data_IF_479950036454
#
_entry.id   IF_479950036454
#
_cell.length_a   1.000
_cell.length_b   1.000
_cell.length_c   1.000
_cell.angle_alpha   90.00
_cell.angle_beta   90.00
_cell.angle_gamma   90.00
#
_symmetry.space_group_name_H-M   'P 1'
#
loop_
_entity.id
_entity.type
_entity.pdbx_description
1 polymer ?
#
# COMPACT_ATOMS: atom_id res chain seq x y z
N UNK A 1 6.38 -25.26 -26.27
CA UNK A 1 6.33 -24.85 -24.79
C UNK A 1 6.52 -23.81 -24.59
N UNK A 2 5.21 -23.36 -23.83
CA UNK A 2 4.73 -21.61 -23.16
C UNK A 2 5.09 -21.69 -21.80
N UNK A 3 5.39 -21.22 -21.41
CA UNK A 3 5.48 -20.34 -20.09
C UNK A 3 4.76 -19.28 -19.50
N UNK A 4 3.45 -19.20 -18.82
CA UNK A 4 3.41 -18.18 -18.59
C UNK A 4 3.69 -17.17 -16.88
N UNK A 5 4.16 -16.43 -16.62
CA UNK A 5 4.87 -16.04 -15.48
C UNK A 5 4.57 -14.56 -15.13
N UNK A 6 3.72 -14.35 -13.90
CA UNK A 6 3.28 -13.07 -13.51
C UNK A 6 4.52 -12.26 -12.96
N UNK A 7 4.11 -10.69 -12.48
CA UNK A 7 5.12 -9.91 -12.56
C UNK A 7 5.43 -9.91 -11.23
N UNK A 8 6.81 -9.59 -10.56
CA UNK A 8 7.14 -9.62 -9.84
C UNK A 8 7.02 -8.03 -8.71
N UNK A 9 6.91 -7.32 -10.09
CA UNK A 9 6.86 -5.48 -9.54
C UNK A 9 5.25 -4.67 -10.73
N UNK A 10 4.89 -4.37 -9.87
CA UNK A 10 3.59 -3.93 -10.42
C UNK A 10 4.45 -2.44 -10.70
N UNK A 11 4.02 -1.38 -12.04
CA UNK A 11 3.49 -0.35 -12.28
C UNK A 11 2.60 0.16 -11.30
N UNK A 12 3.33 1.92 -11.37
CA UNK A 12 2.15 2.71 -10.20
C UNK A 12 2.38 4.02 -10.73
N UNK A 13 1.43 4.63 -11.71
CA UNK A 13 1.83 5.93 -12.24
C UNK A 13 0.51 6.83 -10.93
N UNK A 14 1.78 7.76 -10.62
CA UNK A 14 0.86 9.00 -9.48
C UNK A 14 0.62 9.77 -11.03
N UNK A 15 -0.41 10.39 -10.70
CA UNK A 15 -0.73 11.67 -11.65
C UNK A 15 -0.65 13.08 -10.61
N UNK A 16 0.52 14.14 -10.32
CA UNK A 16 -0.32 15.33 -9.62
C UNK A 16 -0.87 16.03 -10.76
N UNK A 17 -1.87 16.44 -10.71
CA UNK A 17 -2.81 17.37 -11.22
C UNK A 17 -2.88 18.87 -10.31
N UNK A 18 -2.19 19.93 -11.48
CA UNK A 18 -2.10 21.66 -10.79
C UNK A 18 -2.89 22.67 -10.76
N UNK A 19 -3.98 23.32 -10.06
CA UNK A 19 -4.11 24.17 -10.32
C UNK A 19 -4.87 24.69 -11.35
N UNK A 20 -3.85 24.65 -12.43
CA UNK A 20 -4.04 25.47 -13.68
C UNK A 20 -3.88 24.45 -15.01
N UNK A 21 -4.10 23.02 -14.48
CA UNK A 21 -4.40 21.49 -15.10
C UNK A 21 -3.48 21.26 -15.87
N UNK A 22 -2.23 21.26 -15.46
CA UNK A 22 -0.99 20.87 -15.19
C UNK A 22 -1.13 19.47 -15.18
N UNK A 23 -0.32 18.87 -15.79
CA UNK A 23 -0.21 17.29 -14.80
C UNK A 23 1.05 17.00 -15.02
N UNK A 24 2.13 16.44 -14.18
CA UNK A 24 3.15 15.49 -13.90
C UNK A 24 2.79 14.37 -13.23
N UNK A 25 3.22 13.28 -14.29
CA UNK A 25 3.10 11.92 -14.16
C UNK A 25 4.94 11.21 -13.30
N UNK A 26 4.28 10.70 -12.18
CA UNK A 26 5.88 9.93 -11.36
C UNK A 26 5.35 8.51 -11.38
N UNK A 27 6.40 8.11 -12.56
CA UNK A 27 6.23 6.35 -12.79
C UNK A 27 6.98 5.30 -11.54
N UNK A 28 6.28 4.96 -10.56
CA UNK A 28 6.85 4.43 -9.44
C UNK A 28 6.85 2.48 -9.73
N UNK A 29 6.78 1.99 -9.03
CA UNK A 29 6.89 0.58 -8.99
C UNK A 29 6.99 -0.38 -7.54
N UNK A 30 5.53 -1.00 -7.45
CA UNK A 30 5.41 -1.81 -6.48
C UNK A 30 6.23 -2.94 -6.51
N UNK A 31 7.16 -3.42 -5.06
CA UNK A 31 7.88 -4.54 -5.02
C UNK A 31 6.80 -5.84 -4.72
N UNK A 32 6.56 -6.59 -5.26
CA UNK A 32 5.10 -7.71 -5.09
C UNK A 32 5.90 -9.22 -5.38
N UNK A 33 7.41 -9.00 -5.15
CA UNK A 33 8.51 -10.55 -4.61
C UNK A 33 7.71 -11.13 -3.99
N UNK A 34 7.90 -12.40 -3.94
CA UNK A 34 7.16 -13.72 -3.09
C UNK A 34 7.30 -13.41 -1.80
N UNK A 35 8.55 -13.30 -0.52
CA UNK A 35 9.10 -13.21 0.61
C UNK A 35 8.58 -11.71 0.15
N UNK A 36 9.17 -10.61 -0.07
CA UNK A 36 8.58 -9.47 -0.36
C UNK A 36 7.30 -9.09 0.23
N UNK A 37 6.26 -10.04 -0.41
CA UNK A 37 4.85 -9.37 -0.56
C UNK A 37 4.32 -9.70 0.86
N UNK A 38 4.27 -11.02 1.53
CA UNK A 38 3.92 -11.18 2.74
C UNK A 38 4.38 -10.32 4.02
N UNK A 39 5.87 -9.85 3.87
CA UNK A 39 6.12 -8.59 4.66
C UNK A 39 5.31 -7.50 4.67
N UNK A 40 5.32 -6.84 3.14
CA UNK A 40 4.65 -5.75 2.97
C UNK A 40 3.27 -5.82 3.31
N UNK A 41 2.37 -6.94 2.91
CA UNK A 41 1.17 -6.87 2.97
C UNK A 41 1.01 -6.48 4.94
N UNK A 42 1.92 -7.09 5.85
CA UNK A 42 1.86 -6.76 7.28
C UNK A 42 2.50 -5.71 7.33
N UNK A 43 3.31 -4.86 6.86
CA UNK A 43 3.76 -3.54 6.68
C UNK A 43 2.44 -2.64 6.66
N UNK A 44 1.53 -2.80 5.43
CA UNK A 44 0.16 -2.45 4.86
C UNK A 44 -0.69 -2.14 6.23
N UNK A 45 -1.03 -3.50 6.66
CA UNK A 45 -1.79 -3.46 7.41
C UNK A 45 -1.52 -2.93 8.80
N UNK A 46 -0.35 -3.10 9.24
CA UNK A 46 0.25 -2.24 10.38
C UNK A 46 0.33 -0.32 10.40
N UNK A 47 0.61 -0.19 9.14
CA UNK A 47 0.82 1.53 8.95
C UNK A 47 -0.70 1.63 8.81
N UNK A 48 -1.79 1.13 8.36
CA UNK A 48 -2.87 1.24 8.02
C UNK A 48 -3.96 1.37 9.66
N UNK A 49 -3.23 0.29 10.49
CA UNK A 49 -3.78 0.30 11.95
C UNK A 49 -3.63 1.66 12.70
N UNK A 50 -2.06 2.04 12.62
CA UNK A 50 -1.05 2.82 13.61
C UNK A 50 -1.63 4.18 12.74
N UNK A 51 -1.58 4.97 11.43
CA UNK A 51 -2.44 5.74 11.32
C UNK A 51 -3.71 6.39 11.03
N UNK A 52 -4.68 5.50 11.34
CA UNK A 52 -6.26 5.67 11.82
C UNK A 52 -5.89 5.55 13.24
N UNK A 53 -5.02 5.17 14.32
CA UNK A 53 -5.08 5.89 15.32
C UNK A 53 -4.31 6.87 15.44
N UNK A 54 -3.30 7.89 15.22
CA UNK A 54 -3.12 8.95 15.29
C UNK A 54 -4.00 9.95 14.61
N UNK A 55 -4.97 9.65 13.47
CA UNK A 55 -5.97 10.55 13.06
C UNK A 55 -6.94 10.52 14.45
N UNK A 56 -7.27 9.65 14.60
CA UNK A 56 -7.94 9.42 15.70
C UNK A 56 -8.13 10.73 16.79
N UNK A 57 -6.59 10.46 17.12
CA UNK A 57 -6.14 11.66 18.34
C UNK A 57 -5.47 12.71 17.39
N UNK A 58 -5.28 13.32 16.33
CA UNK A 58 -5.76 14.37 15.50
C UNK A 58 -6.86 14.95 15.67
N UNK A 59 -7.95 13.91 15.26
CA UNK A 59 -9.24 14.48 15.63
C UNK A 59 -9.70 14.96 17.18
N UNK A 60 -9.51 14.30 17.82
CA UNK A 60 -9.68 14.60 19.13
C UNK A 60 -8.90 15.82 19.82
N UNK A 61 -7.66 15.95 19.23
CA UNK A 61 -7.09 17.32 19.45
C UNK A 61 -7.42 18.55 18.88
N UNK A 62 -8.18 18.36 17.64
CA UNK A 62 -8.79 19.58 16.85
C UNK A 62 -10.26 19.58 17.48
N UNK A 63 -10.48 19.00 18.19
CA UNK A 63 -12.31 19.43 19.19
C UNK A 63 -11.69 19.88 20.29
N UNK A 64 -10.61 19.72 21.06
CA UNK A 64 -9.99 20.14 22.06
C UNK A 64 -9.65 21.76 21.80
N UNK A 65 -9.13 21.96 20.42
CA UNK A 65 -8.71 22.91 19.90
C UNK A 65 -7.23 23.26 20.41
N UNK A 66 -6.44 21.89 20.59
CA UNK A 66 -5.28 21.99 20.69
C UNK A 66 -4.39 21.64 19.14
N UNK A 67 -3.80 23.05 18.66
CA UNK A 67 -2.98 22.97 17.39
C UNK A 67 -1.73 22.24 17.75
N UNK A 68 -1.16 22.34 18.91
CA UNK A 68 0.47 21.17 18.73
C UNK A 68 -0.10 20.09 18.77
N UNK A 69 -1.36 19.63 19.57
CA UNK A 69 -1.65 17.90 19.44
C UNK A 69 -1.83 17.22 18.51
N UNK A 70 -2.89 18.64 17.26
CA UNK A 70 -3.32 18.14 16.21
C UNK A 70 -1.82 18.28 15.06
N UNK A 71 -0.94 19.05 15.31
CA UNK A 71 0.30 19.02 14.24
C UNK A 71 1.03 17.71 14.38
N UNK A 72 1.28 17.48 15.73
CA UNK A 72 1.83 16.19 16.73
C UNK A 72 1.20 14.79 15.68
N UNK A 73 0.18 15.16 15.88
CA UNK A 73 -0.71 13.57 15.38
C UNK A 73 -0.74 13.69 14.17
N UNK A 74 -0.80 14.64 13.30
CA UNK A 74 -0.89 14.85 12.01
C UNK A 74 1.38 14.34 11.05
N UNK A 75 1.87 14.97 11.47
CA UNK A 75 3.89 14.51 11.37
C UNK A 75 3.38 12.88 11.95
N UNK A 76 3.14 12.09 12.94
CA UNK A 76 2.80 11.03 13.17
C UNK A 76 1.91 10.41 11.90
N UNK A 77 0.89 10.67 11.73
CA UNK A 77 0.54 9.86 10.32
C UNK A 77 1.23 10.01 8.79
N UNK A 78 1.73 11.18 8.98
CA UNK A 78 2.40 11.32 8.10
C UNK A 78 3.89 10.19 7.78
N UNK A 79 4.93 10.15 9.12
CA UNK A 79 5.82 9.13 9.22
C UNK A 79 5.55 7.85 8.96
N UNK A 80 4.70 7.63 9.75
CA UNK A 80 4.06 5.95 9.14
C UNK A 80 3.47 5.70 8.05
N UNK A 81 2.78 6.71 7.73
CA UNK A 81 2.81 6.16 5.79
C UNK A 81 3.64 6.41 5.00
N UNK A 82 4.64 7.04 4.90
CA UNK A 82 6.23 6.98 4.49
C UNK A 82 6.47 6.22 4.47
N UNK A 83 6.59 5.23 5.75
CA UNK A 83 7.97 4.68 5.78
C UNK A 83 6.99 3.34 5.27
N UNK A 84 5.80 3.31 5.53
CA UNK A 84 4.86 2.16 4.38
C UNK A 84 5.23 2.33 3.09
N UNK A 85 4.87 3.54 2.48
CA UNK A 85 5.57 3.73 1.37
C UNK A 85 6.93 3.48 0.60
N UNK A 86 7.93 3.69 1.50
CA UNK A 86 9.31 3.68 1.04
C UNK A 86 9.92 2.18 0.95
N UNK A 87 8.86 1.43 2.07
CA UNK A 87 9.63 -0.41 1.59
C UNK A 87 8.38 -0.42 0.50
N UNK A 88 7.44 0.03 -0.16
CA UNK A 88 6.97 -0.50 -1.25
C UNK A 88 7.00 -0.26 -2.59
N UNK A 89 7.92 1.11 -2.80
CA UNK A 89 7.99 1.73 -3.87
C UNK A 89 9.07 2.46 -3.75
N UNK A 90 9.90 2.48 -2.83
CA UNK A 90 11.13 2.95 -2.63
C UNK A 90 11.46 4.65 -2.02
N UNK A 91 12.43 4.69 -1.54
CA UNK A 91 12.47 5.99 -0.86
C UNK A 91 12.68 7.13 -2.41
N UNK A 92 13.15 6.75 -3.15
CA UNK A 92 13.68 7.84 -4.36
C UNK A 92 11.64 8.30 -5.23
N UNK A 93 11.41 6.88 -5.21
CA UNK A 93 9.64 7.76 -5.94
C UNK A 93 8.72 8.17 -4.66
N UNK A 94 9.16 8.06 -3.18
CA UNK A 94 8.36 8.44 -2.05
C UNK A 94 8.52 10.23 -2.50
N UNK A 95 9.74 10.69 -3.03
CA UNK A 95 10.64 11.95 -2.46
C UNK A 95 10.37 12.83 -3.85
N UNK A 96 9.97 11.98 -5.21
CA UNK A 96 9.39 12.14 -6.37
C UNK A 96 8.17 12.73 -6.34
N UNK A 97 7.23 11.59 -5.94
CA UNK A 97 5.49 12.07 -5.51
C UNK A 97 5.98 12.97 -5.08
N UNK A 98 6.12 13.94 -3.72
CA UNK A 98 6.24 14.89 -2.83
C UNK A 98 6.93 15.86 -4.04
N UNK A 99 7.78 16.16 -4.47
CA UNK A 99 8.75 17.12 -5.44
C UNK A 99 6.91 17.36 -6.20
N UNK A 100 6.67 16.49 -7.20
CA UNK A 100 5.42 16.42 -7.97
C UNK A 100 4.08 17.52 -7.48
N UNK A 101 3.61 17.01 -5.97
CA UNK A 101 3.04 17.17 -5.38
C UNK A 101 3.35 18.57 -4.71
N UNK A 102 4.06 18.74 -4.62
CA UNK A 102 4.60 20.10 -3.65
C UNK A 102 5.11 21.43 -4.71
N UNK A 103 5.20 20.69 -6.00
CA UNK A 103 5.89 22.18 -6.58
C UNK A 103 7.45 22.15 -6.43
N UNK A 104 8.04 21.45 -5.70
CA UNK A 104 9.32 21.86 -5.25
C UNK A 104 9.51 22.62 -3.78
N UNK A 105 8.36 22.33 -3.14
CA UNK A 105 8.03 23.56 -1.87
C UNK A 105 8.17 22.33 -0.79
N UNK A 106 8.40 22.95 0.39
CA UNK A 106 8.10 22.32 1.52
C UNK A 106 6.53 22.17 1.92
N UNK A 107 6.31 21.01 2.59
CA UNK A 107 4.59 21.03 2.75
C UNK A 107 4.25 21.07 4.48
N UNK A 108 3.39 21.53 4.74
CA UNK A 108 3.06 21.32 6.09
C UNK A 108 2.77 20.40 6.53
N UNK A 109 2.84 19.71 7.95
CA UNK A 109 2.59 18.46 7.95
C UNK A 109 1.31 17.33 7.89
N UNK A 110 0.43 18.36 7.65
CA UNK A 110 -0.45 18.10 7.58
C UNK A 110 -1.04 17.51 6.09
N UNK A 111 -1.04 18.68 5.01
CA UNK A 111 -0.94 18.16 3.50
C UNK A 111 0.17 17.44 3.27
N UNK A 112 1.52 16.72 4.17
CA UNK A 112 2.29 15.99 3.24
C UNK A 112 1.94 14.53 4.36
N UNK A 113 1.23 14.25 4.79
CA UNK A 113 0.13 13.50 5.28
C UNK A 113 -1.09 12.98 4.96
N UNK A 114 -1.73 14.19 4.23
CA UNK A 114 -2.62 13.64 3.38
C UNK A 114 -2.41 13.08 1.40
N UNK A 115 -1.54 13.92 1.25
CA UNK A 115 -0.72 13.05 0.21
C UNK A 115 -0.16 11.68 -0.05
N UNK A 116 0.69 11.48 1.33
CA UNK A 116 0.88 10.28 1.53
C UNK A 116 -0.28 9.55 1.27
N UNK A 117 -1.28 9.76 2.27
CA UNK A 117 -2.36 8.52 2.77
C UNK A 117 -3.47 8.25 1.13
N UNK A 118 -3.09 9.50 0.11
CA UNK A 118 -4.18 8.95 -0.96
C UNK A 118 -2.93 7.98 -1.47
N UNK A 119 -1.57 7.92 -1.65
CA UNK A 119 -0.26 6.99 -2.44
C UNK A 119 -0.89 5.91 -1.91
N UNK A 120 -0.80 6.17 -0.78
CA UNK A 120 -0.75 4.87 0.43
C UNK A 120 -2.31 4.14 0.00
N UNK A 121 -3.26 4.38 -0.14
CA UNK A 121 -4.34 4.00 0.04
C UNK A 121 -4.33 3.53 -1.40
N UNK A 122 -3.97 3.53 -2.82
CA UNK A 122 -3.90 2.95 -3.73
C UNK A 122 -2.48 1.60 -3.98
N UNK A 123 -0.96 2.30 -3.22
CA UNK A 123 -0.37 1.03 -2.39
C UNK A 123 -1.05 -0.07 -2.11
N UNK A 124 -1.31 0.25 -1.22
CA UNK A 124 -2.46 -0.83 -0.41
C UNK A 124 -3.44 -1.65 -1.15
N UNK A 125 -3.96 -1.35 -1.91
CA UNK A 125 -4.63 -1.88 -2.44
C UNK A 125 -4.20 -2.69 -3.44
N UNK A 126 -3.45 -2.50 -4.63
CA UNK A 126 -2.35 -3.00 -5.29
C UNK A 126 -1.38 -4.56 -4.14
N UNK A 127 -1.09 -4.19 -3.35
CA UNK A 127 -0.17 -4.79 -2.36
C UNK A 127 -1.43 -6.25 -1.96
N UNK A 128 -2.42 -5.34 -1.19
CA UNK A 128 -3.88 -6.11 -0.92
C UNK A 128 -4.14 -7.54 -1.84
N UNK A 129 -4.57 -6.79 -3.02
CA UNK A 129 -5.20 -7.90 -4.25
C UNK A 129 -4.30 -8.71 -4.28
N UNK A 130 -2.91 -8.33 -4.74
CA UNK A 130 -2.31 -9.76 -5.08
C UNK A 130 -1.52 -11.02 -3.95
N UNK A 131 -1.66 -10.39 -2.61
CA UNK A 131 -1.71 -11.29 -1.54
C UNK A 131 -2.76 -12.09 -1.11
N UNK A 132 -3.76 -11.34 -1.66
CA UNK A 132 -4.79 -12.38 -1.22
C UNK A 132 -5.48 -13.13 -2.53
N UNK A 133 -5.15 -12.89 -3.75
CA UNK A 133 -4.47 -14.30 -4.76
C UNK A 133 -3.77 -15.03 -4.70
N UNK A 134 -2.81 -14.80 -3.69
CA UNK A 134 -2.03 -15.88 -3.61
C UNK A 134 -2.08 -16.90 -2.91
N UNK A 135 -3.00 -16.18 -1.49
CA UNK A 135 -3.82 -17.17 -1.02
C UNK A 135 -4.87 -17.78 -1.20
N UNK A 136 -5.79 -17.20 -2.19
CA UNK A 136 -6.73 -18.15 -2.82
C UNK A 136 -6.46 -19.73 -4.00
N UNK A 137 -5.08 -18.64 -4.49
CA UNK A 137 -4.34 -19.90 -5.27
C UNK A 137 -3.36 -21.14 -4.48
N UNK A 138 -3.22 -21.13 -3.38
CA UNK A 138 -2.71 -22.10 -2.39
C UNK A 138 -4.01 -22.82 -1.52
N UNK A 139 -4.83 -22.20 -1.42
CA UNK A 139 -6.19 -22.69 -1.01
C UNK A 139 -6.64 -23.74 -2.11
N UNK A 140 -6.93 -23.29 -3.22
CA UNK A 140 -7.16 -24.14 -4.64
C UNK A 140 -6.07 -24.86 -4.50
N UNK A 141 -5.04 -25.01 -4.71
CA UNK A 141 -4.05 -26.07 -4.81
C UNK A 141 -4.59 -27.13 -3.71
N UNK A 142 -4.72 -27.09 -2.44
CA UNK A 142 -4.97 -28.05 -1.44
C UNK A 142 -6.19 -28.58 -1.77
N UNK A 143 -7.30 -27.88 -2.37
CA UNK A 143 -8.24 -28.44 -2.23
C UNK A 143 -8.26 -29.22 -3.85
N UNK A 144 -7.65 -29.21 -4.71
CA UNK A 144 -7.07 -30.39 -5.58
C UNK A 144 -6.10 -31.27 -5.12
N UNK A 145 -5.30 -31.23 -4.11
CA UNK A 145 -4.54 -32.52 -3.96
C UNK A 145 -5.58 -32.92 -2.89
N UNK A 146 -6.58 -32.68 -2.35
CA UNK A 146 -7.53 -33.47 -1.52
C UNK A 146 -8.60 -34.28 -2.53
N UNK A 147 -8.87 -33.75 -3.49
CA UNK A 147 -9.55 -34.72 -4.67
C UNK A 147 -8.87 -35.33 -5.09
N UNK A 148 -7.42 -35.20 -5.85
CA UNK A 148 -7.02 -36.53 -6.55
C UNK A 148 -6.36 -37.26 -5.29
N UNK A 149 -6.16 -37.23 -3.96
CA UNK A 149 -6.43 -38.03 -2.95
C UNK A 149 -7.41 -38.87 -2.39
N UNK A 150 -8.83 -39.06 -3.14
CA UNK A 150 -10.00 -39.70 -2.79
C UNK A 150 -9.63 -41.05 -3.77
N UNK A 151 -9.46 -42.30 -3.02
CA UNK A 151 -9.18 -43.58 -4.06
C UNK A 151 -10.48 -43.76 -4.78
N UNK A 152 -10.57 -44.23 -6.15
CA UNK A 152 -11.32 -44.53 -6.55
C UNK A 152 -12.57 -45.45 -5.73
N UNK A 153 -13.85 -45.35 -6.61
CA UNK A 153 -14.86 -45.99 -5.75
C UNK A 153 -14.36 -47.47 -6.07
N UNK A 154 -14.18 -48.38 -5.10
CA UNK A 154 -14.14 -49.55 -5.39
C UNK A 154 -15.28 -50.25 -6.39
N UNK A 155 -15.09 -50.42 -7.28
CA UNK A 155 -16.12 -51.23 -7.96
C UNK A 155 -15.96 -53.20 -7.55
N UNK A 156 -16.82 -52.71 -6.33
CA UNK A 156 -17.02 -54.43 -6.19
C UNK A 156 -17.59 -55.08 -7.25
N UNK A 157 -16.78 -56.55 -7.74
CA UNK A 157 -17.42 -57.49 -8.54
C UNK A 157 -18.56 -58.45 -7.30
#
# INVERSE_FOLDING_TARGET
MEIKVRSLYEPLDVTVEDADGSSTTVHAVVDLSGDGLVELAGVCIKAADKAEAARLLAKKAEEERDVEGTRKALAKVGRIVREALEAAIGEESVAEIRAAASGYRELPDAAYAELLGQVFAAVKEIVMARYEGRMDEKAAHYLAEVYDAQPEPDQGD
#
